data_IF_746161901311
#
_entry.id   IF_746161901311
#
_cell.length_a   1.000
_cell.length_b   1.000
_cell.length_c   1.000
_cell.angle_alpha   90.00
_cell.angle_beta   90.00
_cell.angle_gamma   90.00
#
_symmetry.space_group_name_H-M   'P 1'
#
loop_
_entity.id
_entity.type
_entity.pdbx_description
1 polymer ?
#
# COMPACT_ATOMS: atom_id res chain seq x y z
N UNK A 1 -4.69 0.49 11.75
CA UNK A 1 -6.12 0.19 12.72
C UNK A 1 -6.61 1.11 13.15
N UNK A 2 -7.14 0.83 14.60
CA UNK A 2 -8.25 2.00 15.09
C UNK A 2 -7.46 2.50 15.88
N UNK A 3 -8.17 3.75 16.74
CA UNK A 3 -7.61 4.62 17.59
C UNK A 3 -7.29 4.06 18.82
N UNK A 4 -8.25 2.97 19.30
CA UNK A 4 -7.92 2.44 20.33
C UNK A 4 -6.75 1.45 20.25
N UNK A 5 -6.58 0.78 19.46
CA UNK A 5 -5.26 -0.15 18.88
C UNK A 5 -3.96 0.76 18.64
N UNK A 6 -3.73 1.73 18.17
CA UNK A 6 -2.98 2.49 18.11
C UNK A 6 -2.59 3.40 19.47
N UNK A 7 -3.34 3.42 20.44
CA UNK A 7 -3.63 3.97 21.83
C UNK A 7 -2.26 2.58 23.07
N UNK A 8 -3.41 1.60 22.22
CA UNK A 8 -2.63 -0.24 23.21
C UNK A 8 -1.06 -0.05 22.59
N UNK A 9 -0.50 0.54 21.79
CA UNK A 9 1.55 0.51 21.13
C UNK A 9 1.72 1.45 21.61
N UNK A 10 1.07 2.70 21.79
CA UNK A 10 1.67 3.46 22.53
C UNK A 10 2.16 3.43 24.33
N UNK A 11 1.18 3.17 24.71
CA UNK A 11 1.11 2.74 26.06
C UNK A 11 2.27 1.20 26.29
N UNK A 12 1.92 0.05 25.27
CA UNK A 12 2.97 -0.79 25.65
C UNK A 12 4.39 -0.69 25.84
N UNK A 13 4.53 0.79 24.27
CA UNK A 13 5.74 1.36 24.23
C UNK A 13 5.96 1.91 25.58
N UNK A 14 5.27 2.71 26.59
CA UNK A 14 5.61 3.31 28.00
C UNK A 14 5.95 2.35 28.82
N UNK A 15 4.95 1.36 28.88
CA UNK A 15 5.47 0.39 29.95
C UNK A 15 6.84 -0.42 29.91
N UNK A 16 7.12 -0.84 28.92
CA UNK A 16 8.18 -1.14 28.20
C UNK A 16 9.69 -0.17 28.32
N UNK A 17 9.76 0.72 28.43
CA UNK A 17 10.45 1.95 28.04
C UNK A 17 10.33 3.03 28.94
N UNK A 18 10.81 3.34 30.35
CA UNK A 18 10.40 4.25 30.84
C UNK A 18 10.91 5.46 30.22
N UNK A 19 11.71 5.49 29.69
CA UNK A 19 12.81 6.61 28.80
C UNK A 19 11.66 7.20 28.21
N UNK A 20 10.50 6.80 27.61
CA UNK A 20 9.54 7.09 26.21
C UNK A 20 8.83 7.99 27.17
N UNK A 21 9.18 9.43 27.26
CA UNK A 21 7.62 10.64 27.29
C UNK A 21 6.39 10.41 26.55
N UNK A 22 5.51 9.89 26.89
CA UNK A 22 4.60 9.97 26.18
C UNK A 22 3.69 11.44 27.00
N UNK A 23 4.15 12.49 25.96
CA UNK A 23 3.46 13.73 26.11
C UNK A 23 2.01 13.54 25.09
N UNK A 24 0.70 14.26 25.75
CA UNK A 24 -0.55 14.57 24.85
C UNK A 24 -0.44 14.77 22.94
N UNK A 25 0.61 15.59 22.70
CA UNK A 25 1.62 15.93 21.65
C UNK A 25 2.51 15.11 21.24
N UNK A 26 2.86 14.37 21.89
CA UNK A 26 3.28 13.38 20.77
C UNK A 26 2.54 12.49 20.53
N UNK A 27 1.34 11.86 21.44
CA UNK A 27 0.87 10.96 21.40
C UNK A 27 -0.04 11.28 19.66
N UNK A 28 -0.74 12.49 19.80
CA UNK A 28 -1.34 13.42 18.56
C UNK A 28 -0.47 12.98 17.26
N UNK A 29 0.80 13.06 17.62
CA UNK A 29 1.32 12.96 16.01
C UNK A 29 1.88 11.30 15.86
N UNK A 30 1.74 10.56 16.96
CA UNK A 30 2.56 8.92 16.68
C UNK A 30 1.39 8.39 15.88
N UNK A 31 -0.06 8.50 16.68
CA UNK A 31 -1.68 8.17 16.45
C UNK A 31 -1.94 7.99 15.25
N UNK A 32 -1.86 9.38 14.54
CA UNK A 32 -2.48 9.67 13.14
C UNK A 32 -1.41 8.69 12.18
N UNK A 33 -0.50 8.63 12.36
CA UNK A 33 0.49 7.89 11.37
C UNK A 33 0.25 6.50 11.98
N UNK A 34 -0.15 5.66 13.16
CA UNK A 34 -0.11 4.47 13.65
C UNK A 34 -1.44 4.04 12.94
N UNK A 35 -2.66 4.99 12.91
CA UNK A 35 -3.76 4.82 12.10
C UNK A 35 -3.77 4.19 10.52
N UNK A 36 -2.36 4.45 9.89
CA UNK A 36 -2.35 3.84 8.78
C UNK A 36 -1.58 3.27 8.41
N UNK A 37 -1.34 2.40 9.33
CA UNK A 37 -0.79 0.88 9.00
C UNK A 37 -1.20 -0.14 9.87
N UNK A 38 -1.23 -1.16 9.26
CA UNK A 38 -1.88 -3.18 10.29
C UNK A 38 -1.37 -2.98 11.64
N UNK A 39 -2.53 -3.14 12.40
CA UNK A 39 -2.12 -3.56 13.82
C UNK A 39 -1.53 -4.65 14.34
N UNK A 40 -1.76 -5.76 13.62
CA UNK A 40 -0.96 -6.94 13.86
C UNK A 40 0.42 -6.70 13.61
N UNK A 41 0.69 -6.42 12.20
CA UNK A 41 1.88 -6.56 11.85
C UNK A 41 2.94 -5.68 12.95
N UNK A 42 2.15 -4.13 13.04
CA UNK A 42 3.18 -3.07 14.08
C UNK A 42 3.22 -3.72 15.21
N UNK A 43 2.47 -4.79 15.79
CA UNK A 43 1.59 -5.74 17.08
C UNK A 43 3.04 -6.92 17.44
N UNK A 44 3.34 -7.47 16.37
CA UNK A 44 4.18 -8.45 16.09
C UNK A 44 5.94 -7.86 15.75
N UNK A 45 6.03 -6.57 15.06
CA UNK A 45 7.31 -6.05 15.23
C UNK A 45 7.68 -5.94 16.66
N UNK A 46 6.94 -5.02 16.63
CA UNK A 46 7.21 -4.40 18.32
C UNK A 46 7.37 -5.24 19.81
N UNK A 47 6.96 -6.44 19.35
CA UNK A 47 7.09 -7.17 20.55
C UNK A 47 8.65 -8.00 20.06
N UNK A 48 9.02 -8.55 18.73
CA UNK A 48 10.36 -8.65 18.02
C UNK A 48 11.06 -7.37 18.47
N UNK A 49 11.20 -5.94 18.49
CA UNK A 49 11.87 -5.37 18.55
C UNK A 49 12.13 -5.32 20.49
N UNK A 50 11.06 -5.21 21.03
CA UNK A 50 11.52 -5.38 22.67
C UNK A 50 12.63 -6.35 22.76
N UNK A 51 12.29 -7.60 22.07
CA UNK A 51 12.69 -8.88 23.16
C UNK A 51 14.74 -8.48 22.46
N UNK A 52 14.51 -7.57 21.50
CA UNK A 52 16.34 -7.23 20.73
C UNK A 52 16.91 -6.16 21.48
N UNK A 53 16.06 -4.94 21.73
CA UNK A 53 16.33 -3.41 21.54
C UNK A 53 16.04 -3.10 23.46
N UNK A 54 17.40 -2.38 24.19
CA UNK A 54 16.84 -1.74 25.40
C UNK A 54 16.17 -0.24 25.06
N UNK A 55 16.18 0.21 24.15
CA UNK A 55 15.92 1.32 23.87
C UNK A 55 14.75 1.41 22.95
N UNK A 56 13.55 2.48 23.15
CA UNK A 56 12.06 2.80 22.91
C UNK A 56 12.66 2.44 21.29
N UNK A 57 11.82 2.16 20.59
CA UNK A 57 11.40 2.10 18.62
C UNK A 57 11.28 3.42 18.44
N UNK A 58 11.79 3.28 17.11
CA UNK A 58 11.04 4.61 16.15
C UNK A 58 9.95 3.69 15.47
N UNK A 59 9.10 4.80 14.66
CA UNK A 59 7.94 4.83 14.35
C UNK A 59 8.53 3.42 13.10
N UNK A 60 9.33 3.98 12.17
CA UNK A 60 10.06 3.31 11.66
C UNK A 60 10.73 1.54 11.43
N UNK A 61 10.78 1.29 12.72
CA UNK A 61 11.18 -0.10 13.76
C UNK A 61 10.22 -1.12 14.00
N UNK A 62 8.85 -0.57 13.56
CA UNK A 62 7.47 -1.37 13.88
C UNK A 62 6.86 -1.28 12.51
N UNK A 63 6.82 -0.40 11.83
CA UNK A 63 6.01 0.18 10.79
C UNK A 63 5.53 -0.93 10.10
N UNK A 64 4.91 -0.96 9.56
CA UNK A 64 3.88 -2.23 8.93
C UNK A 64 2.76 -1.07 8.11
N UNK A 65 2.72 -1.57 6.75
CA UNK A 65 1.59 -0.50 6.05
C UNK A 65 1.06 -1.85 5.56
N UNK A 66 -0.66 -1.69 5.01
CA UNK A 66 -1.57 -2.62 4.54
C UNK A 66 -1.06 -2.62 3.00
N UNK A 67 -1.02 -3.38 2.36
CA UNK A 67 -1.06 -3.57 0.50
C UNK A 67 -1.64 -1.97 0.07
N UNK A 68 -1.25 -1.50 -1.06
CA UNK A 68 -1.61 -0.62 -1.28
C UNK A 68 -3.07 -1.08 -2.37
N UNK A 69 -4.05 -1.11 -2.18
CA UNK A 69 -5.02 -1.94 -3.55
C UNK A 69 -4.43 -1.67 -4.85
N UNK A 70 -4.41 -2.65 -5.51
CA UNK A 70 -3.87 -2.75 -6.30
C UNK A 70 -4.63 -1.92 -7.92
N UNK A 71 -4.24 -0.58 -7.92
CA UNK A 71 -5.07 -0.55 -9.03
C UNK A 71 -4.74 -0.56 -10.57
N UNK A 72 -3.47 -1.67 -10.73
CA UNK A 72 -3.33 -2.18 -11.92
C UNK A 72 -4.39 -3.31 -12.10
N UNK A 73 -4.68 -4.03 -11.64
CA UNK A 73 -5.34 -5.24 -11.49
C UNK A 73 -6.91 -5.11 -11.99
N UNK A 74 -7.62 -3.49 -11.19
CA UNK A 74 -8.77 -3.02 -11.01
C UNK A 74 -9.15 -2.11 -12.63
N UNK A 75 -7.90 -1.99 -13.19
CA UNK A 75 -7.80 -1.02 -14.80
C UNK A 75 -7.55 -2.30 -15.57
N UNK A 76 -6.91 -3.10 -15.36
CA UNK A 76 -6.92 -4.37 -16.20
C UNK A 76 -7.92 -5.33 -16.54
N UNK A 77 -8.78 -5.40 -14.92
CA UNK A 77 -10.41 -5.83 -15.46
C UNK A 77 -11.41 -4.98 -16.44
N UNK A 78 -11.50 -3.88 -15.79
CA UNK A 78 -11.89 -2.73 -16.74
C UNK A 78 -11.73 -2.32 -18.34
N UNK A 79 -10.51 -3.06 -18.41
CA UNK A 79 -10.00 -3.07 -20.15
C UNK A 79 -10.25 -4.57 -20.43
N UNK A 80 -10.25 -5.39 -19.60
CA UNK A 80 -11.32 -6.73 -20.16
C UNK A 80 -12.50 -6.68 -20.04
N UNK A 81 -12.85 -5.91 -19.41
CA UNK A 81 -14.77 -6.11 -19.79
C UNK A 81 -14.86 -4.82 -20.91
N UNK A 82 -14.03 -3.54 -21.23
CA UNK A 82 -14.47 -3.06 -22.69
C UNK A 82 -13.79 -3.44 -23.54
N UNK A 83 -13.37 -4.39 -23.35
CA UNK A 83 -12.53 -4.93 -24.75
C UNK A 83 -13.50 -6.10 -25.76
N UNK A 84 -14.50 -6.79 -24.27
CA UNK A 84 -14.90 -7.88 -24.17
C UNK A 84 -16.48 -7.40 -24.94
N UNK A 85 -16.30 -5.99 -25.44
CA UNK A 85 -17.76 -5.18 -25.72
C UNK A 85 -17.56 -4.48 -26.83
N UNK A 86 -16.54 -4.96 -27.63
CA UNK A 86 -16.14 -3.90 -28.55
C UNK A 86 -16.85 -5.10 -29.68
N UNK A 87 -17.87 -4.79 -30.57
CA UNK A 87 -18.33 -6.07 -31.55
C UNK A 87 -16.67 -6.19 -32.43
N UNK A 88 -16.89 -7.44 -33.13
CA UNK A 88 -16.02 -8.23 -34.25
C UNK A 88 -15.61 -7.46 -35.22
N UNK A 89 -16.57 -6.92 -36.07
CA UNK A 89 -16.79 -5.89 -36.98
C UNK A 89 -15.61 -4.66 -37.02
N UNK A 90 -15.47 -4.19 -35.56
CA UNK A 90 -14.37 -2.80 -35.11
C UNK A 90 -13.31 -3.83 -34.98
N UNK A 91 -13.29 -4.92 -34.60
CA UNK A 91 -11.69 -5.35 -34.40
C UNK A 91 -11.03 -5.99 -35.65
N UNK A 92 -12.21 -6.52 -36.43
CA UNK A 92 -11.63 -7.07 -38.10
C UNK A 92 -11.14 -5.35 -38.76
N UNK A 93 -12.58 -4.16 -38.75
CA UNK A 93 -11.49 -2.79 -39.29
C UNK A 93 -10.72 -2.24 -38.42
N UNK A 94 -10.13 -2.25 -37.20
CA UNK A 94 -8.94 -1.78 -36.37
C UNK A 94 -7.73 -2.50 -37.06
N UNK A 95 -8.09 -3.84 -37.43
CA UNK A 95 -6.93 -5.26 -38.30
C UNK A 95 -6.51 -4.56 -39.32
N UNK A 96 -7.50 -4.35 -40.49
CA UNK A 96 -7.20 -3.80 -41.80
C UNK A 96 -6.71 -2.41 -41.83
N UNK A 97 -6.95 -1.39 -41.03
CA UNK A 97 -6.15 -0.32 -40.89
C UNK A 97 -4.52 -0.57 -40.31
N UNK A 98 -4.48 -1.03 -39.62
CA UNK A 98 -3.75 -1.46 -38.57
C UNK A 98 -2.48 -1.89 -39.71
N UNK A 99 -2.98 -2.86 -40.33
CA UNK A 99 -2.32 -3.27 -41.84
C UNK A 99 -1.96 -2.52 -42.39
N UNK A 100 -2.70 -1.92 -42.88
CA UNK A 100 -2.56 -0.53 -43.97
C UNK A 100 -1.41 0.38 -43.49
N UNK A 101 -1.46 0.60 -42.25
CA UNK A 101 -0.48 1.46 -41.70
C UNK A 101 1.11 0.57 -41.42
N UNK A 102 0.79 0.17 -41.59
CA UNK A 102 2.55 -1.29 -41.17
C UNK A 102 2.73 -1.08 -42.15
N UNK A 103 1.86 -1.09 -43.53
CA UNK A 103 2.84 -1.27 -45.12
C UNK A 103 3.02 0.14 -45.37
N UNK A 104 2.60 1.34 -45.25
CA UNK A 104 2.37 2.67 -45.60
C UNK A 104 4.16 3.22 -44.69
N UNK A 105 4.51 2.63 -43.40
CA UNK A 105 5.49 3.32 -42.85
C UNK A 105 6.74 2.19 -43.57
N UNK A 106 6.05 0.81 -43.88
CA UNK A 106 7.65 0.20 -44.15
C UNK A 106 8.15 0.19 -45.65
N UNK A 107 7.70 1.61 -46.16
CA UNK A 107 8.41 1.38 -47.67
C UNK A 107 10.09 1.37 -47.58
N UNK A 108 10.33 0.40 -48.35
CA UNK A 108 11.92 0.14 -48.49
C UNK A 108 13.27 -0.08 -47.86
N UNK A 109 13.38 -1.18 -47.82
CA UNK A 109 14.66 -1.73 -47.95
C UNK A 109 14.90 -2.88 -49.36
#
# INVERSE_FOLDING_TARGET
MMQKEAVEILETISEFYPTFELTKRKAKVLISHLLLMDYEGVKNNLIIYIAKSPYAPKLSDIAVYPPEPNMHLEKWKKWEEEAKKVPEEVKQNFREQFDKLLKEISPNE
#
